data_IF_962379378837
#
_entry.id   IF_962379378837
#
_cell.length_a   1.000
_cell.length_b   1.000
_cell.length_c   1.000
_cell.angle_alpha   90.00
_cell.angle_beta   90.00
_cell.angle_gamma   90.00
#
_symmetry.space_group_name_H-M   'P 1'
#
loop_
_entity.id
_entity.type
_entity.pdbx_description
1 polymer ?
#
# COMPACT_ATOMS: atom_id res chain seq x y z
N UNK A 1 13.10 5.10 44.70
CA UNK A 1 11.88 5.41 43.67
C UNK A 1 11.89 5.49 41.97
N UNK A 2 12.35 4.53 41.67
CA UNK A 2 12.54 4.81 40.16
C UNK A 2 10.94 5.02 39.65
N UNK A 3 10.65 6.19 38.90
CA UNK A 3 9.55 6.68 37.80
C UNK A 3 9.86 6.05 36.87
N UNK A 4 9.53 4.86 36.48
CA UNK A 4 9.82 4.24 35.15
C UNK A 4 8.42 4.37 34.16
N UNK A 5 8.48 6.09 33.85
CA UNK A 5 7.34 6.56 33.25
C UNK A 5 7.61 5.23 31.75
N UNK A 6 6.30 4.86 31.57
CA UNK A 6 5.86 4.08 30.40
C UNK A 6 6.26 5.10 29.50
N UNK A 7 7.33 5.31 28.78
CA UNK A 7 7.25 6.21 27.31
C UNK A 7 6.98 5.16 26.47
N UNK A 8 5.46 5.53 26.04
CA UNK A 8 4.73 4.52 24.74
C UNK A 8 5.25 5.19 23.43
N UNK A 9 6.25 4.33 22.86
CA UNK A 9 6.70 4.20 21.48
C UNK A 9 5.47 4.76 20.56
N UNK A 10 6.47 5.74 19.81
CA UNK A 10 5.05 6.33 18.63
C UNK A 10 4.39 5.34 17.72
N UNK A 11 5.45 4.05 18.04
CA UNK A 11 4.92 3.00 17.48
C UNK A 11 3.68 2.58 17.99
N UNK A 12 3.28 2.24 19.37
CA UNK A 12 2.63 1.76 20.42
C UNK A 12 1.17 2.85 20.29
N UNK A 13 1.70 4.20 20.06
CA UNK A 13 0.77 5.45 20.13
C UNK A 13 -0.27 5.07 18.55
N UNK A 14 0.62 4.68 17.81
CA UNK A 14 -0.18 4.27 16.16
C UNK A 14 -0.84 2.95 16.50
N UNK A 15 -0.49 1.59 17.04
CA UNK A 15 -1.51 0.97 16.78
C UNK A 15 -1.87 1.35 17.63
N UNK A 16 -2.70 1.81 18.48
CA UNK A 16 -3.40 2.39 19.87
C UNK A 16 -4.34 2.91 18.89
N UNK A 17 -3.98 3.73 18.39
CA UNK A 17 -5.08 4.77 16.75
C UNK A 17 -5.69 3.66 16.40
N UNK A 18 -4.72 3.31 15.52
CA UNK A 18 -5.18 2.17 14.11
C UNK A 18 -6.26 1.30 14.83
N UNK A 19 -5.92 0.86 16.47
CA UNK A 19 -7.34 -0.16 17.44
C UNK A 19 -8.39 0.96 16.81
N UNK A 20 -8.38 1.94 17.56
CA UNK A 20 -9.57 2.58 17.86
C UNK A 20 -10.32 2.81 16.70
N UNK A 21 -9.86 3.45 15.76
CA UNK A 21 -10.55 3.78 14.13
C UNK A 21 -10.93 2.18 13.46
N UNK A 22 -10.06 1.22 13.83
CA UNK A 22 -11.27 0.04 13.18
C UNK A 22 -12.24 -0.52 14.17
N UNK A 23 -12.41 -0.33 15.48
CA UNK A 23 -13.29 -0.90 16.35
C UNK A 23 -14.33 0.64 15.79
N UNK A 24 -14.48 1.76 15.93
CA UNK A 24 -15.15 3.07 15.34
C UNK A 24 -15.70 2.44 14.44
N UNK A 25 -15.11 1.61 12.95
CA UNK A 25 -15.57 1.54 11.75
C UNK A 25 -16.24 0.24 11.69
N UNK A 26 -16.54 -0.78 12.81
CA UNK A 26 -17.33 -1.98 13.09
C UNK A 26 -18.54 -2.17 12.64
N UNK A 27 -19.12 -0.81 13.18
CA UNK A 27 -20.49 -0.72 12.88
C UNK A 27 -20.80 0.68 11.65
N UNK A 28 -19.97 0.57 10.77
CA UNK A 28 -20.57 1.76 9.78
C UNK A 28 -20.28 1.36 8.36
N UNK A 29 -20.83 1.32 7.42
CA UNK A 29 -20.45 1.21 6.13
C UNK A 29 -18.77 1.83 5.63
N UNK A 30 -18.09 0.98 5.38
CA UNK A 30 -16.70 1.62 5.18
C UNK A 30 -16.31 2.54 4.07
N UNK A 31 -16.99 2.76 3.39
CA UNK A 31 -17.32 3.05 2.16
C UNK A 31 -18.60 5.02 2.38
N UNK A 32 -18.49 5.20 3.57
CA UNK A 32 -18.70 6.27 4.17
C UNK A 32 -17.81 7.16 4.83
N UNK A 33 -17.02 6.05 5.54
CA UNK A 33 -15.65 6.62 6.53
C UNK A 33 -15.14 7.26 5.67
N UNK A 34 -14.24 8.67 6.24
CA UNK A 34 -13.40 9.21 6.00
C UNK A 34 -12.16 9.68 6.41
N UNK A 35 -11.12 9.08 6.40
CA UNK A 35 -9.84 8.76 6.86
C UNK A 35 -9.25 10.41 6.71
N UNK A 36 -8.77 11.25 7.54
CA UNK A 36 -7.32 11.81 6.86
C UNK A 36 -6.13 11.46 7.00
N UNK A 37 -5.05 12.35 6.56
CA UNK A 37 -4.16 11.72 6.18
C UNK A 37 -3.53 11.21 7.25
N UNK A 38 -3.20 11.38 8.72
CA UNK A 38 -2.93 10.67 9.53
C UNK A 38 -3.48 9.25 10.09
N UNK A 39 -4.72 9.19 9.84
CA UNK A 39 -5.56 8.45 10.19
C UNK A 39 -5.42 7.12 9.53
N UNK A 40 -5.76 7.26 8.13
CA UNK A 40 -5.12 6.44 6.74
C UNK A 40 -3.91 5.93 6.99
N UNK A 41 -2.48 7.26 7.28
CA UNK A 41 -0.90 6.34 7.28
C UNK A 41 -1.02 6.02 9.14
N UNK A 42 -1.71 5.61 10.23
CA UNK A 42 -1.77 5.19 11.08
C UNK A 42 -2.51 3.73 10.43
N UNK A 43 -3.45 3.46 10.03
CA UNK A 43 -4.21 2.02 9.45
C UNK A 43 -3.41 1.72 8.71
N UNK A 44 -2.55 2.01 7.36
CA UNK A 44 -1.46 1.71 6.88
C UNK A 44 0.01 1.28 7.72
N UNK A 45 -0.07 1.41 9.05
CA UNK A 45 1.42 1.53 9.38
C UNK A 45 2.47 2.21 9.12
N UNK A 46 2.37 3.44 8.28
CA UNK A 46 2.73 4.18 7.22
C UNK A 46 3.28 5.75 8.33
N UNK A 47 4.30 6.36 8.06
CA UNK A 47 4.29 7.86 8.06
C UNK A 47 3.40 8.51 7.32
N UNK A 48 2.79 9.96 8.12
CA UNK A 48 1.89 10.53 7.17
C UNK A 48 2.82 11.16 6.35
N UNK A 49 3.61 11.46 6.35
CA UNK A 49 5.20 12.60 5.39
C UNK A 49 5.46 11.32 4.09
N UNK A 50 5.12 10.00 4.58
CA UNK A 50 5.53 9.08 3.49
C UNK A 50 4.01 9.21 2.59
N UNK A 51 2.94 8.95 3.39
CA UNK A 51 1.73 9.02 2.29
C UNK A 51 1.25 10.16 1.96
N UNK A 52 2.00 11.49 2.16
CA UNK A 52 1.86 12.86 1.92
C UNK A 52 2.30 12.88 0.44
N UNK A 53 3.56 12.23 1.08
CA UNK A 53 4.83 12.33 -0.51
C UNK A 53 4.19 11.45 -1.50
N UNK A 54 3.74 10.38 -1.53
CA UNK A 54 3.43 9.03 -2.20
C UNK A 54 2.33 9.98 -3.25
N UNK A 55 1.55 10.63 -2.93
CA UNK A 55 0.36 11.29 -3.89
C UNK A 55 0.99 11.99 -4.34
N UNK A 56 2.15 12.99 -4.60
CA UNK A 56 2.99 13.81 -5.30
C UNK A 56 3.80 12.76 -6.21
N UNK A 57 4.25 11.59 -5.70
CA UNK A 57 5.04 10.77 -6.92
C UNK A 57 4.76 9.99 -7.28
N UNK A 58 3.24 9.33 -7.17
CA UNK A 58 2.50 8.52 -7.78
C UNK A 58 3.01 6.82 -7.05
N UNK A 59 3.60 7.17 -6.15
CA UNK A 59 4.60 5.99 -5.59
C UNK A 59 4.58 5.71 -3.94
N UNK A 60 4.09 4.53 -3.80
CA UNK A 60 3.95 3.85 -2.09
C UNK A 60 4.66 3.16 -2.45
N UNK A 61 5.48 2.75 -1.29
CA UNK A 61 6.31 0.97 -1.53
C UNK A 61 6.54 0.56 -2.99
N UNK A 62 6.54 1.23 -3.69
CA UNK A 62 6.59 0.54 -5.31
C UNK A 62 5.61 0.11 -5.73
N UNK A 63 4.36 0.66 -5.25
CA UNK A 63 3.05 0.58 -5.65
C UNK A 63 2.46 2.08 -5.98
N UNK A 64 1.23 1.60 -6.58
CA UNK A 64 0.75 3.02 -6.64
C UNK A 64 -0.35 3.35 -5.51
N UNK A 65 -0.26 4.64 -4.70
CA UNK A 65 -1.00 4.89 -3.89
C UNK A 65 -2.30 4.50 -3.81
N UNK A 66 -2.90 4.39 -2.43
CA UNK A 66 -4.11 4.18 -2.19
C UNK A 66 -5.25 5.44 -2.95
N UNK A 67 -6.32 5.07 -3.64
CA UNK A 67 -7.22 6.40 -3.94
C UNK A 67 -7.70 7.46 -2.54
N UNK A 68 -7.63 8.80 -3.07
CA UNK A 68 -8.21 9.52 -2.41
C UNK A 68 -9.14 10.55 -2.91
N UNK A 69 -9.73 11.17 -1.69
CA UNK A 69 -10.85 12.14 -2.56
C UNK A 69 -10.45 13.76 -1.68
N UNK A 70 -9.91 14.95 -2.79
CA UNK A 70 -9.74 15.98 -2.83
C UNK A 70 -11.06 16.90 -2.53
N UNK A 71 -11.22 17.28 -1.16
CA UNK A 71 -12.64 17.84 -0.57
C UNK A 71 -12.22 19.41 -1.11
N UNK A 72 -11.45 20.02 -0.78
CA UNK A 72 -10.76 21.14 -0.96
C UNK A 72 -9.46 21.59 -1.38
N UNK A 73 -8.52 22.37 -1.84
CA UNK A 73 -6.96 22.45 -2.42
C UNK A 73 -6.03 21.88 -1.19
N UNK A 74 -6.53 21.98 0.00
CA UNK A 74 -5.96 21.34 1.31
C UNK A 74 -6.14 20.64 2.37
N UNK A 75 -7.41 19.88 2.17
CA UNK A 75 -8.41 18.61 2.32
C UNK A 75 -8.23 17.80 2.24
N UNK A 76 -7.52 16.72 2.10
CA UNK A 76 -7.53 14.75 1.40
C UNK A 76 -8.49 14.02 2.33
N UNK A 77 -9.15 13.51 2.08
CA UNK A 77 -9.76 12.38 2.62
C UNK A 77 -9.26 10.84 1.67
N UNK A 78 -9.09 10.04 2.63
CA UNK A 78 -9.09 8.46 2.28
C UNK A 78 -10.83 7.49 2.60
N UNK A 79 -11.40 6.79 1.78
CA UNK A 79 -12.60 6.02 2.23
C UNK A 79 -11.34 4.57 2.97
N UNK A 80 -12.19 4.22 3.75
CA UNK A 80 -11.89 3.57 4.58
C UNK A 80 -12.02 2.41 3.74
N UNK A 81 -12.80 1.88 2.37
CA UNK A 81 -13.17 0.94 1.71
C UNK A 81 -11.68 0.92 0.76
N UNK A 82 -11.51 2.05 0.68
CA UNK A 82 -10.03 2.08 -0.50
C UNK A 82 -8.86 1.75 -0.11
N UNK A 83 -8.52 1.79 0.94
CA UNK A 83 -8.06 1.74 2.26
C UNK A 83 -7.35 0.35 2.11
N UNK A 84 -8.82 -0.33 2.57
CA UNK A 84 -8.79 -2.16 3.05
C UNK A 84 -8.46 -2.64 1.59
N UNK A 85 -9.03 -2.34 0.32
CA UNK A 85 -8.83 -2.78 -0.59
C UNK A 85 -7.54 -3.12 -1.28
N UNK A 86 -7.24 -1.93 -0.98
CA UNK A 86 -5.12 -1.67 -1.50
C UNK A 86 -4.69 -2.58 -0.63
N UNK A 87 -4.73 -2.67 0.79
CA UNK A 87 -4.22 -3.59 1.74
C UNK A 87 -4.57 -5.01 1.00
N UNK A 88 -5.35 -5.11 0.81
CA UNK A 88 -6.45 -7.04 0.72
C UNK A 88 -4.85 -6.89 -0.85
N UNK A 89 -4.70 -6.06 -1.98
CA UNK A 89 -4.03 -5.93 -3.17
C UNK A 89 -2.78 -6.63 -2.98
N UNK A 90 -2.56 -5.65 -1.41
CA UNK A 90 -0.81 -5.56 -1.21
C UNK A 90 -0.78 -6.82 -0.74
N UNK A 91 -1.49 -7.48 0.28
CA UNK A 91 -1.60 -9.03 0.87
C UNK A 91 -1.56 -10.35 -0.16
N UNK A 92 -2.43 -10.22 -1.18
CA UNK A 92 -2.86 -11.11 -2.53
C UNK A 92 -1.50 -11.24 -3.09
N UNK A 93 -0.78 -9.70 -3.51
CA UNK A 93 0.47 -10.07 -4.26
C UNK A 93 1.97 -10.57 -3.25
N UNK A 94 1.78 -10.24 -1.93
CA UNK A 94 2.85 -10.79 -1.28
C UNK A 94 2.75 -11.94 -0.90
N UNK A 95 1.72 -12.81 -1.26
CA UNK A 95 1.15 -13.91 -0.36
C UNK A 95 1.12 -14.95 -1.79
N UNK A 96 0.48 -14.59 -2.95
CA UNK A 96 1.17 -15.30 -4.44
C UNK A 96 1.97 -15.81 -4.23
N UNK A 97 1.45 -17.39 -4.51
CA UNK A 97 2.68 -18.32 -4.95
C UNK A 97 3.69 -17.86 -6.55
N UNK A 98 5.20 -17.84 -5.92
CA UNK A 98 5.59 -17.55 -7.46
C UNK A 98 5.70 -18.92 -8.22
N UNK A 99 4.34 -18.53 -8.62
CA UNK A 99 4.19 -19.94 -9.97
C UNK A 99 4.69 -18.90 -11.45
N UNK A 100 5.92 -18.69 -11.84
CA UNK A 100 6.06 -18.25 -13.14
C UNK A 100 7.58 -17.98 -13.07
N UNK A 101 8.37 -19.29 -13.19
CA UNK A 101 9.02 -18.82 -14.11
C UNK A 101 9.34 -18.56 -15.02
N UNK A 102 9.72 -17.29 -15.68
CA UNK A 102 9.72 -16.95 -17.32
C UNK A 102 10.97 -17.93 -17.91
N UNK A 103 10.73 -18.65 -18.30
CA UNK A 103 11.54 -19.49 -19.56
C UNK A 103 12.07 -18.24 -20.34
N UNK A 104 13.88 -18.33 -20.26
CA UNK A 104 14.54 -17.50 -20.99
C UNK A 104 13.70 -18.04 -21.96
N UNK A 105 12.85 -17.11 -23.15
CA UNK A 105 13.38 -16.87 -24.98
C UNK A 105 14.52 -17.79 -25.28
N UNK A 106 14.71 -18.70 -24.91
CA UNK A 106 15.78 -19.48 -26.01
C UNK A 106 15.36 -19.14 -27.18
N UNK A 107 16.07 -18.18 -28.19
CA UNK A 107 16.39 -17.60 -29.58
C UNK A 107 16.63 -19.05 -30.20
N UNK A 108 15.51 -19.72 -30.65
CA UNK A 108 15.83 -20.15 -31.94
C UNK A 108 16.12 -19.65 -32.86
N UNK A 109 17.52 -19.22 -33.29
CA UNK A 109 17.90 -18.77 -34.52
C UNK A 109 18.56 -20.17 -35.24
N UNK A 110 18.19 -20.83 -35.70
CA UNK A 110 17.94 -22.45 -36.70
C UNK A 110 19.50 -21.82 -37.33
N UNK A 111 20.24 -22.97 -37.52
CA UNK A 111 21.54 -22.69 -38.05
C UNK A 111 21.10 -24.03 -38.99
N UNK A 112 20.85 -23.47 -40.78
CA UNK A 112 20.57 -24.40 -41.89
C UNK A 112 21.22 -22.89 -42.87
N UNK A 113 22.01 -23.18 -43.77
CA UNK A 113 23.02 -24.25 -44.11
C UNK A 113 22.74 -24.36 -45.64
N UNK A 114 23.70 -24.14 -46.53
CA UNK A 114 24.05 -24.60 -47.94
C UNK A 114 23.02 -23.72 -49.37
N UNK A 115 24.11 -23.03 -49.87
CA UNK A 115 24.05 -23.56 -51.15
C UNK A 115 23.12 -22.63 -52.49
N UNK A 116 23.52 -21.63 -53.30
CA UNK A 116 23.86 -22.11 -54.45
C UNK A 116 24.41 -20.77 -55.48
N UNK A 117 25.34 -21.58 -56.42
CA UNK A 117 26.37 -21.09 -57.69
C UNK A 117 25.06 -19.92 -58.54
N UNK A 118 26.42 -18.95 -58.90
CA UNK A 118 26.19 -18.53 -60.47
C UNK A 118 26.71 -17.42 -60.63
#
# INVERSE_FOLDING_TARGET
MNSNSKMTSERDKRAQRRELILDCAMDLPHDQILLSTREAADVLSISAGLLKKSRMTHVLLNRTPPPHVALTSTTIRYRLSDITAWLESVLDEATRPTSAKPKPKTASRSTQGAQHHA
#
